data_IF_753699624074
#
_entry.id   IF_753699624074
#
_cell.length_a   1.000
_cell.length_b   1.000
_cell.length_c   1.000
_cell.angle_alpha   90.00
_cell.angle_beta   90.00
_cell.angle_gamma   90.00
#
_symmetry.space_group_name_H-M   'P 1'
#
loop_
_entity.id
_entity.type
_entity.pdbx_description
1 polymer ?
#
# COMPACT_ATOMS: atom_id res chain seq x y z
N UNK A 1 -0.99 10.34 2.62
CA UNK A 1 -1.67 9.70 1.53
C UNK A 1 -1.65 8.26 1.72
N UNK A 2 -2.95 7.84 2.50
CA UNK A 2 -3.04 6.52 2.46
C UNK A 2 -2.85 5.35 1.10
N UNK A 3 -2.06 4.96 0.82
CA UNK A 3 -1.78 3.71 -0.70
C UNK A 3 -2.96 2.91 -0.65
N UNK A 4 -3.79 2.45 -1.31
CA UNK A 4 -5.05 1.54 -1.19
C UNK A 4 -4.28 0.30 -2.16
N UNK A 5 -4.30 -1.02 -1.65
CA UNK A 5 -4.21 -2.23 -2.22
C UNK A 5 -4.96 -2.81 -2.53
N UNK A 6 -5.63 -3.67 -3.60
CA UNK A 6 -5.71 -5.02 -3.86
C UNK A 6 -4.97 -5.99 -3.58
N UNK A 7 -6.11 -6.67 -3.12
CA UNK A 7 -5.44 -8.31 -2.52
C UNK A 7 -6.63 -9.38 -2.10
N UNK A 8 -6.58 -10.13 -2.27
CA UNK A 8 -7.54 -11.50 -1.72
C UNK A 8 -7.65 -11.77 -0.49
N UNK A 9 -6.30 -10.91 0.68
CA UNK A 9 -6.36 -10.41 2.02
C UNK A 9 -7.89 -10.29 2.43
N UNK A 10 -8.55 -9.36 1.50
CA UNK A 10 -10.19 -9.01 1.86
C UNK A 10 -11.07 -10.35 2.20
N UNK A 11 -11.39 -11.34 1.73
CA UNK A 11 -11.87 -12.64 2.39
C UNK A 11 -11.70 -13.14 3.27
N UNK A 12 -10.15 -13.43 3.95
CA UNK A 12 -9.45 -14.10 4.51
C UNK A 12 -9.08 -13.84 5.81
N UNK A 13 -8.89 -12.39 5.74
CA UNK A 13 -8.37 -11.77 7.06
C UNK A 13 -9.75 -11.61 7.56
N UNK A 14 -9.47 -11.41 9.56
CA UNK A 14 -10.49 -11.18 10.42
C UNK A 14 -10.06 -10.00 10.89
N UNK A 15 -11.99 -9.72 11.62
CA UNK A 15 -11.46 -8.88 12.62
C UNK A 15 -10.51 -8.99 13.97
N UNK A 16 -9.17 -7.81 14.13
CA UNK A 16 -8.34 -8.32 14.86
C UNK A 16 -7.64 -9.04 14.84
N UNK A 17 -6.91 -10.09 13.29
CA UNK A 17 -5.88 -10.38 12.66
C UNK A 17 -4.36 -9.16 12.65
N UNK A 18 -3.23 -9.55 12.71
CA UNK A 18 -2.13 -8.87 12.53
C UNK A 18 -1.93 -8.81 11.38
N UNK A 19 -1.78 -7.66 10.80
CA UNK A 19 -0.96 -7.83 9.30
C UNK A 19 -0.01 -6.93 8.99
N UNK A 20 1.12 -8.07 8.42
CA UNK A 20 2.21 -7.18 7.76
C UNK A 20 2.30 -6.40 6.45
N UNK A 21 2.19 -5.60 5.87
CA UNK A 21 1.96 -5.44 4.66
C UNK A 21 3.14 -4.72 3.81
N UNK A 22 3.91 -5.66 2.89
CA UNK A 22 5.22 -5.08 2.06
C UNK A 22 4.46 -5.10 0.62
N UNK A 23 3.78 -3.41 0.42
CA UNK A 23 3.59 -2.75 -0.27
C UNK A 23 4.48 -2.96 -1.61
N UNK A 24 5.72 -2.75 -1.75
CA UNK A 24 6.55 -3.15 -2.53
C UNK A 24 6.70 -4.18 -2.96
N UNK A 25 6.49 -5.27 -1.93
CA UNK A 25 7.09 -6.69 -2.79
C UNK A 25 5.57 -7.34 -3.39
N UNK A 26 4.46 -6.54 -3.04
CA UNK A 26 3.69 -7.08 -3.17
C UNK A 26 2.29 -8.14 -1.96
N UNK A 27 2.93 -7.95 -1.21
CA UNK A 27 2.67 -9.53 0.10
C UNK A 27 2.20 -8.48 1.23
N UNK A 28 0.83 -9.64 1.84
CA UNK A 28 0.29 -9.22 2.88
C UNK A 28 0.58 -10.56 3.70
N UNK A 29 1.21 -10.28 5.01
CA UNK A 29 1.04 -11.57 5.35
C UNK A 29 0.49 -11.48 6.77
N UNK A 30 -0.59 -12.41 7.15
CA UNK A 30 -1.60 -12.21 8.44
C UNK A 30 -0.48 -13.58 9.14
N UNK A 31 0.21 -12.60 10.40
CA UNK A 31 1.19 -12.84 11.35
C UNK A 31 -0.11 -13.68 12.82
N UNK A 32 -0.90 -13.70 12.94
CA UNK A 32 -2.05 -14.11 13.21
C UNK A 32 -2.50 -15.45 12.93
N UNK A 33 -2.59 -16.01 11.74
CA UNK A 33 -3.02 -17.39 10.76
C UNK A 33 -1.65 -17.90 10.91
N UNK A 34 -0.59 -17.19 9.97
CA UNK A 34 0.44 -17.58 9.48
C UNK A 34 0.04 -18.02 7.67
N UNK A 35 -0.56 -16.78 6.64
CA UNK A 35 -0.98 -17.09 5.98
C UNK A 35 -0.10 -15.78 5.35
N UNK A 36 0.13 -15.94 3.67
CA UNK A 36 0.95 -14.85 2.82
C UNK A 36 -0.71 -14.27 1.79
N UNK A 37 -0.57 -13.75 2.07
CA UNK A 37 -1.72 -13.33 0.72
C UNK A 37 -0.96 -11.98 -0.31
N UNK A 38 -1.54 -11.88 -1.39
CA UNK A 38 -1.17 -11.46 -2.65
C UNK A 38 -1.69 -9.73 -3.05
N UNK A 39 -0.78 -8.80 -2.83
CA UNK A 39 -1.30 -7.50 -3.26
C UNK A 39 -1.06 -6.97 -4.34
N UNK A 40 -1.65 -6.23 -5.33
CA UNK A 40 -1.28 -5.40 -6.05
C UNK A 40 -0.33 -4.16 -5.59
N UNK A 41 0.93 -4.27 -6.19
CA UNK A 41 2.09 -3.46 -6.29
C UNK A 41 1.59 -2.16 -6.50
N UNK A 42 2.20 -1.03 -5.56
CA UNK A 42 2.31 0.47 -6.40
C UNK A 42 3.10 0.69 -7.27
N UNK A 43 2.85 0.95 -8.21
CA UNK A 43 4.00 1.15 -9.65
C UNK A 43 3.58 2.61 -10.05
N UNK A 44 4.30 3.04 -10.96
CA UNK A 44 4.38 4.86 -11.59
C UNK A 44 4.26 5.66 -10.49
N UNK A 45 2.73 6.46 -10.86
CA UNK A 45 2.63 7.59 -10.32
C UNK A 45 2.24 7.45 -9.03
N UNK A 46 1.10 6.45 -8.63
CA UNK A 46 0.82 5.85 -7.55
C UNK A 46 1.72 5.88 -6.38
N UNK A 47 2.65 5.11 -6.56
CA UNK A 47 3.57 5.22 -5.86
C UNK A 47 4.32 6.27 -5.37
N UNK A 48 5.00 7.32 -6.34
CA UNK A 48 5.10 8.53 -6.31
C UNK A 48 4.45 9.30 -5.07
N UNK A 49 2.83 9.37 -5.85
CA UNK A 49 1.86 10.44 -5.27
C UNK A 49 2.86 9.48 -3.37
N UNK A 50 1.87 8.49 -3.37
CA UNK A 50 2.29 8.07 -2.12
C UNK A 50 3.53 8.10 -1.26
N UNK A 51 4.63 8.01 -1.41
CA UNK A 51 6.03 8.60 -1.57
C UNK A 51 6.10 10.11 -0.74
N UNK A 52 5.61 10.85 -1.99
CA UNK A 52 5.64 12.10 -1.69
C UNK A 52 4.39 12.60 -0.43
N UNK A 53 3.40 11.63 -0.18
CA UNK A 53 2.61 11.63 1.37
C UNK A 53 1.26 12.34 1.40
N UNK A 54 1.21 12.23 -0.06
CA UNK A 54 -0.10 12.14 -0.87
C UNK A 54 -0.36 13.54 -2.09
N UNK A 55 -1.49 13.32 -2.93
CA UNK A 55 -1.32 13.89 -4.02
C UNK A 55 -1.21 15.87 -4.18
N UNK A 56 -1.74 16.12 -2.85
CA UNK A 56 -1.54 17.53 -2.35
C UNK A 56 0.06 17.80 -1.93
N UNK A 57 0.93 16.92 -1.63
CA UNK A 57 2.30 17.03 -1.13
C UNK A 57 3.26 16.95 -2.61
N UNK A 58 2.73 15.93 -3.52
CA UNK A 58 2.96 15.72 -4.65
C UNK A 58 3.37 16.36 -5.75
N UNK A 59 2.16 17.25 -5.82
CA UNK A 59 1.71 17.77 -6.60
C UNK A 59 2.91 19.73 -6.21
N UNK A 60 2.76 19.88 -4.97
CA UNK A 60 3.31 21.80 -4.90
C UNK A 60 4.93 21.33 -5.13
N UNK A 61 5.24 19.76 -4.67
CA UNK A 61 6.61 19.52 -5.57
C UNK A 61 7.25 19.42 -6.60
N UNK A 62 5.58 19.31 -7.13
CA UNK A 62 6.27 19.04 -8.73
C UNK A 62 6.18 20.86 -9.68
N UNK A 63 5.25 21.68 -8.62
CA UNK A 63 5.47 23.13 -9.29
C UNK A 63 7.02 23.85 -8.66
N UNK A 64 7.18 23.23 -7.55
CA UNK A 64 8.51 24.04 -7.14
C UNK A 64 9.57 23.25 -8.28
N UNK A 65 9.80 22.40 -8.42
CA UNK A 65 10.65 21.86 -9.92
C UNK A 65 10.29 22.30 -11.18
N UNK A 66 9.85 23.20 -11.40
CA UNK A 66 9.15 24.14 -12.81
C UNK A 66 9.91 25.68 -12.37
#
# INVERSE_FOLDING_TARGET
>A
GYPILESDAVDRADQGDELEVDADAGVIRNLTKGEDYACTTLSGLEKEISAAGGLIPYLNRELDRK
#
